data_IF_661275923622
#
_entry.id   IF_661275923622
#
_cell.length_a   1.000
_cell.length_b   1.000
_cell.length_c   1.000
_cell.angle_alpha   90.00
_cell.angle_beta   90.00
_cell.angle_gamma   90.00
#
_symmetry.space_group_name_H-M   'P 1'
#
loop_
_entity.id
_entity.type
_entity.pdbx_description
1 polymer ?
#
# COMPACT_ATOMS: atom_id res chain seq x y z
N UNK A 1 29.89 16.30 23.47
CA UNK A 1 28.71 15.54 24.36
C UNK A 1 29.60 13.86 23.89
N UNK A 2 29.84 12.85 25.04
CA UNK A 2 30.37 11.55 23.94
C UNK A 2 29.29 10.78 24.14
N UNK A 3 28.47 10.10 23.65
CA UNK A 3 27.38 9.86 23.35
C UNK A 3 27.58 7.87 23.73
N UNK A 4 27.38 8.00 25.32
CA UNK A 4 27.84 6.61 25.59
C UNK A 4 26.70 5.22 25.21
N UNK A 5 27.16 4.66 24.41
CA UNK A 5 26.46 3.60 23.95
C UNK A 5 26.16 2.47 25.06
N UNK A 6 24.97 1.96 25.53
CA UNK A 6 24.99 1.64 26.43
C UNK A 6 25.39 0.16 27.21
N UNK A 7 26.56 -0.19 27.88
CA UNK A 7 27.30 -1.07 27.82
C UNK A 7 26.20 -2.66 28.36
N UNK A 8 25.34 -2.29 28.90
CA UNK A 8 24.79 -3.45 29.52
C UNK A 8 23.26 -3.53 29.17
N UNK A 9 23.22 -4.82 28.76
CA UNK A 9 22.08 -5.44 28.01
C UNK A 9 20.13 -4.83 28.46
N UNK A 10 20.29 -4.49 30.06
CA UNK A 10 19.07 -4.41 30.35
C UNK A 10 18.98 -2.59 30.31
N UNK A 11 20.17 -1.88 30.27
CA UNK A 11 20.16 -0.54 29.47
C UNK A 11 20.21 -0.32 27.96
N UNK A 12 20.40 -1.23 27.35
CA UNK A 12 20.05 -1.02 25.88
C UNK A 12 18.70 -1.07 25.72
N UNK A 13 18.26 -2.57 26.22
CA UNK A 13 16.74 -2.65 26.14
C UNK A 13 15.49 -1.42 26.50
N UNK A 14 16.17 -0.99 27.63
CA UNK A 14 15.10 0.35 28.03
C UNK A 14 15.75 1.64 27.20
N UNK A 15 16.56 1.80 26.36
CA UNK A 15 16.85 3.01 25.33
C UNK A 15 16.35 2.19 24.50
N UNK A 16 16.28 0.90 23.82
CA UNK A 16 15.44 0.48 22.39
C UNK A 16 13.79 0.83 22.59
N UNK A 17 13.71 0.24 24.05
CA UNK A 17 12.03 0.80 24.45
C UNK A 17 11.28 2.20 24.48
N UNK A 18 12.61 2.93 24.65
CA UNK A 18 12.36 3.89 24.95
C UNK A 18 12.52 4.86 23.24
N UNK A 19 13.24 4.71 22.43
CA UNK A 19 12.90 4.46 21.04
C UNK A 19 12.18 4.30 20.42
N UNK A 20 11.60 3.44 20.36
CA UNK A 20 10.67 2.73 19.99
C UNK A 20 9.57 3.75 20.30
N UNK A 21 9.24 3.90 21.75
CA UNK A 21 7.87 4.96 22.48
C UNK A 21 7.99 5.85 21.86
N UNK A 22 9.51 6.84 21.77
CA UNK A 22 9.05 8.49 21.09
C UNK A 22 8.60 8.06 19.46
N UNK A 23 9.87 7.38 18.82
CA UNK A 23 9.23 6.58 17.37
C UNK A 23 7.61 6.70 17.59
N UNK A 24 6.77 5.84 18.59
CA UNK A 24 5.34 5.86 17.94
C UNK A 24 4.84 6.98 18.07
N UNK A 25 4.87 7.97 19.38
CA UNK A 25 4.69 9.06 20.10
C UNK A 25 4.50 9.72 18.80
N UNK A 26 5.17 10.22 18.04
CA UNK A 26 5.73 11.16 17.03
C UNK A 26 5.28 10.64 15.59
N UNK A 27 4.79 9.57 15.22
CA UNK A 27 4.65 8.70 14.06
C UNK A 27 2.91 8.50 14.11
N UNK A 28 2.50 8.80 15.62
CA UNK A 28 1.00 8.26 15.46
C UNK A 28 -0.38 9.12 14.68
N UNK A 29 0.13 10.23 15.32
CA UNK A 29 -0.37 10.98 14.63
C UNK A 29 -0.48 11.38 13.29
N UNK A 30 0.69 11.32 12.56
CA UNK A 30 1.08 11.69 11.05
C UNK A 30 0.45 10.20 10.62
N UNK A 31 0.53 8.76 10.95
CA UNK A 31 0.20 7.69 11.06
C UNK A 31 -1.39 7.85 10.91
N UNK A 32 -1.79 8.52 11.65
CA UNK A 32 -3.42 8.34 11.51
C UNK A 32 -4.28 9.13 10.13
N UNK A 33 -3.62 10.51 10.18
CA UNK A 33 -3.88 10.74 8.61
C UNK A 33 -3.53 10.33 7.67
N UNK A 34 -1.80 10.13 7.39
CA UNK A 34 -1.63 9.84 6.49
C UNK A 34 -2.37 8.03 5.81
N UNK A 35 -2.29 7.28 7.10
CA UNK A 35 -2.78 6.07 6.76
C UNK A 35 -4.28 5.90 6.03
N UNK A 36 -5.32 7.11 6.77
CA UNK A 36 -6.66 7.53 6.57
C UNK A 36 -6.59 7.78 5.10
N UNK A 37 -6.00 8.51 4.29
CA UNK A 37 -5.75 8.73 2.79
C UNK A 37 -5.50 7.65 1.82
N UNK A 38 -4.57 6.79 2.40
CA UNK A 38 -4.11 5.55 1.89
C UNK A 38 -5.44 4.95 1.77
N UNK A 39 -5.75 4.60 3.05
CA UNK A 39 -6.95 3.71 2.91
C UNK A 39 -8.50 4.05 2.29
N UNK A 40 -8.38 5.57 2.37
CA UNK A 40 -9.23 6.20 1.49
C UNK A 40 -9.01 5.63 -0.16
N UNK A 41 -8.30 5.86 -0.49
CA UNK A 41 -7.68 5.31 -1.92
C UNK A 41 -7.94 3.75 -2.28
N UNK A 42 -7.41 2.48 -1.75
CA UNK A 42 -7.58 1.17 -1.37
C UNK A 42 -9.01 0.99 -1.67
N UNK A 43 -9.72 1.63 -0.41
CA UNK A 43 -11.03 0.78 -0.29
C UNK A 43 -12.49 1.44 -1.31
N UNK A 44 -12.20 3.08 -1.51
CA UNK A 44 -12.25 3.68 -3.19
C UNK A 44 -11.87 2.87 -4.28
N UNK A 45 -10.69 2.24 -4.35
CA UNK A 45 -10.71 1.93 -5.48
C UNK A 45 -11.21 0.02 -5.65
N UNK A 46 -11.11 -0.35 -4.42
CA UNK A 46 -11.95 -2.01 -4.25
C UNK A 46 -13.52 -1.80 -4.74
N UNK A 47 -14.16 -0.60 -4.05
CA UNK A 47 -15.31 -0.23 -4.42
C UNK A 47 -15.44 0.09 -6.00
N UNK A 48 -15.14 0.94 -6.36
CA UNK A 48 -15.24 1.22 -7.44
C UNK A 48 -15.12 0.05 -8.85
N UNK A 49 -14.08 -0.23 -8.64
CA UNK A 49 -13.91 -1.89 -9.42
C UNK A 49 -14.72 -2.57 -9.62
N UNK A 50 -15.39 -3.01 -8.57
CA UNK A 50 -16.58 -4.02 -7.99
C UNK A 50 -17.60 -3.28 -8.88
N UNK A 51 -18.08 -2.03 -8.16
CA UNK A 51 -19.06 -1.36 -9.25
C UNK A 51 -18.80 -1.82 -10.15
N UNK A 52 -18.20 -1.25 -11.03
CA UNK A 52 -17.81 -1.36 -12.27
C UNK A 52 -17.97 -2.83 -12.85
N UNK A 53 -17.42 -3.08 -12.45
CA UNK A 53 -17.51 -4.94 -12.87
C UNK A 53 -18.83 -5.53 -13.31
N UNK A 54 -19.60 -4.85 -11.91
CA UNK A 54 -21.12 -5.53 -11.74
C UNK A 54 -21.86 -4.37 -12.79
N UNK A 55 -21.23 -3.43 -13.19
CA UNK A 55 -22.13 -2.82 -14.18
C UNK A 55 -21.86 -4.00 -15.75
N UNK A 56 -20.68 -4.13 -16.08
CA UNK A 56 -19.91 -4.70 -17.16
C UNK A 56 -20.75 -6.20 -17.20
N UNK A 57 -20.98 -7.01 -16.02
CA UNK A 57 -21.93 -8.07 -16.19
C UNK A 57 -23.33 -7.35 -16.55
N UNK A 58 -23.90 -6.74 -16.19
CA UNK A 58 -25.61 -6.00 -16.53
C UNK A 58 -25.66 -6.25 -17.93
N UNK A 59 -24.37 -5.13 -18.44
CA UNK A 59 -24.30 -4.63 -19.52
C UNK A 59 -23.80 -6.08 -20.85
N UNK A 60 -23.58 -7.09 -20.58
CA UNK A 60 -22.99 -7.83 -20.92
C UNK A 60 -24.91 -9.11 -20.51
N UNK A 61 -25.27 -9.50 -20.24
CA UNK A 61 -26.57 -9.74 -20.14
C UNK A 61 -27.42 -9.35 -20.50
N UNK A 62 -27.34 -7.98 -20.79
CA UNK A 62 -28.51 -7.20 -22.07
C UNK A 62 -27.84 -7.58 -23.40
N UNK A 63 -27.00 -8.32 -23.47
CA UNK A 63 -26.27 -8.31 -25.13
C UNK A 63 -25.60 -7.23 -25.48
N UNK A 64 -25.29 -6.42 -24.75
CA UNK A 64 -24.85 -5.11 -25.55
C UNK A 64 -23.30 -4.99 -25.46
N UNK A 65 -22.65 -5.97 -24.07
CA UNK A 65 -20.76 -6.06 -24.00
C UNK A 65 -20.71 -7.84 -24.95
N UNK A 66 -19.54 -7.45 -25.79
CA UNK A 66 -18.82 -8.43 -26.18
C UNK A 66 -18.05 -8.97 -25.34
N UNK A 67 -17.72 -10.49 -24.14
CA UNK A 67 -17.17 -10.72 -23.64
C UNK A 67 -16.35 -11.97 -24.24
N UNK A 68 -15.70 -12.37 -23.55
CA UNK A 68 -14.70 -11.73 -22.55
C UNK A 68 -13.79 -10.73 -22.91
N UNK A 69 -13.52 -9.84 -22.00
CA UNK A 69 -12.81 -8.04 -22.47
C UNK A 69 -11.60 -8.82 -22.42
N UNK A 70 -10.48 -7.93 -23.19
CA UNK A 70 -9.23 -8.32 -23.48
C UNK A 70 -8.30 -7.83 -21.96
N UNK A 71 -7.21 -8.41 -21.41
CA UNK A 71 -6.58 -7.58 -20.65
C UNK A 71 -5.80 -5.96 -20.32
N UNK A 72 -5.83 -5.64 -21.59
CA UNK A 72 -5.37 -4.25 -22.04
C UNK A 72 -6.66 -3.73 -21.88
N UNK A 73 -7.80 -3.72 -22.00
CA UNK A 73 -9.21 -2.87 -21.93
C UNK A 73 -9.22 -2.68 -20.52
N UNK A 74 -8.55 -4.04 -19.59
CA UNK A 74 -8.85 -4.06 -17.90
C UNK A 74 -8.14 -2.99 -17.49
N UNK A 75 -6.96 -3.55 -18.20
CA UNK A 75 -5.49 -2.20 -17.42
C UNK A 75 -6.46 -0.61 -17.67
N UNK A 76 -6.97 -0.39 -19.09
CA UNK A 76 -6.82 1.01 -19.37
C UNK A 76 -8.27 1.22 -18.21
N UNK A 77 -9.10 0.39 -18.29
CA UNK A 77 -10.38 0.76 -17.02
C UNK A 77 -10.25 1.17 -15.77
N UNK A 78 -9.31 -0.03 -15.06
CA UNK A 78 -9.04 0.48 -13.75
C UNK A 78 -8.24 1.63 -14.13
N UNK A 79 -6.92 2.14 -14.68
CA UNK A 79 -6.26 3.30 -14.74
C UNK A 79 -7.22 4.40 -14.91
N UNK A 80 -8.57 4.61 -15.86
CA UNK A 80 -9.62 5.48 -15.74
C UNK A 80 -10.05 5.31 -14.36
N UNK A 81 -10.24 4.10 -13.58
CA UNK A 81 -11.08 4.90 -12.09
C UNK A 81 -10.10 5.32 -11.21
N UNK A 82 -8.55 4.73 -10.86
CA UNK A 82 -8.04 5.51 -10.65
C UNK A 82 -7.44 6.81 -10.90
N UNK A 83 -7.61 7.55 -11.90
CA UNK A 83 -7.52 9.00 -12.30
C UNK A 83 -9.02 9.79 -12.10
N UNK A 84 -9.70 8.95 -12.08
CA UNK A 84 -11.29 9.30 -11.13
C UNK A 84 -11.21 9.66 -9.70
N UNK A 85 -10.59 8.72 -8.83
CA UNK A 85 -10.20 8.73 -7.48
C UNK A 85 -9.03 9.95 -7.70
N UNK A 86 -8.12 10.17 -8.25
CA UNK A 86 -7.64 11.13 -7.63
C UNK A 86 -7.64 12.68 -8.00
N UNK A 87 -8.37 12.47 -8.49
CA UNK A 87 -9.12 13.91 -9.34
C UNK A 87 -10.44 14.15 -8.66
N UNK A 88 -10.41 13.22 -7.19
CA UNK A 88 -11.71 13.69 -6.27
C UNK A 88 -11.23 13.89 -4.82
N UNK A 89 -11.63 14.81 -4.25
CA UNK A 89 -11.58 14.81 -2.64
C UNK A 89 -11.37 13.03 -2.21
N UNK A 90 -10.47 13.53 -1.32
CA UNK A 90 -9.49 14.13 -0.62
C UNK A 90 -8.46 14.82 -1.46
N UNK A 91 -7.92 13.86 -2.81
CA UNK A 91 -7.08 14.05 -3.51
C UNK A 91 -6.70 15.56 -4.58
N UNK A 92 -7.93 15.99 -4.45
CA UNK A 92 -7.70 17.45 -5.12
C UNK A 92 -7.13 18.52 -4.07
N UNK A 93 -6.91 18.32 -3.14
CA UNK A 93 -6.09 18.74 -2.05
C UNK A 93 -3.94 18.30 -2.48
N UNK A 94 -3.64 18.81 -3.17
CA UNK A 94 -2.12 18.22 -3.78
C UNK A 94 -0.92 17.76 -2.42
N UNK A 95 -0.78 18.65 -1.64
CA UNK A 95 -0.63 17.89 -0.52
C UNK A 95 -0.97 16.88 0.11
N UNK A 96 -2.13 16.56 0.06
CA UNK A 96 -2.87 14.75 0.69
C UNK A 96 -2.27 14.13 -0.26
N UNK A 97 -2.50 14.38 -1.76
CA UNK A 97 -1.71 13.54 -2.91
C UNK A 97 -0.45 13.06 -2.53
N UNK A 98 0.30 14.23 -2.27
CA UNK A 98 2.20 13.81 -1.84
C UNK A 98 1.99 12.79 -1.20
N UNK A 99 1.42 13.27 -0.03
CA UNK A 99 1.58 12.57 1.50
C UNK A 99 0.88 11.06 1.27
N UNK A 100 0.21 11.14 0.62
CA UNK A 100 -0.15 9.51 0.22
C UNK A 100 0.78 8.60 -0.50
N UNK A 101 1.16 9.32 -1.57
CA UNK A 101 1.95 9.21 -2.64
C UNK A 101 3.49 8.56 -1.74
N UNK A 102 3.80 9.13 -0.63
CA UNK A 102 4.84 9.03 0.44
C UNK A 102 4.49 7.51 1.60
N UNK A 103 3.15 7.33 1.51
CA UNK A 103 2.94 6.84 2.67
C UNK A 103 2.54 5.65 2.20
N UNK A 104 2.47 5.49 0.53
CA UNK A 104 2.03 4.60 -0.18
C UNK A 104 3.54 4.01 -0.22
N UNK A 105 4.68 4.48 -0.52
CA UNK A 105 5.84 4.09 -0.98
C UNK A 105 6.56 3.35 0.53
N UNK A 106 6.24 3.99 1.54
CA UNK A 106 6.74 3.57 2.74
C UNK A 106 5.90 1.93 2.84
N UNK A 107 4.92 2.23 2.73
CA UNK A 107 3.80 0.45 2.93
C UNK A 107 4.56 -0.21 2.48
N UNK A 108 4.70 -0.36 1.01
CA UNK A 108 5.57 -1.17 -0.38
C UNK A 108 6.87 -1.30 -0.05
N UNK A 109 7.91 -0.94 0.63
CA UNK A 109 9.17 -0.45 1.08
C UNK A 109 8.86 -1.89 2.38
N UNK A 110 8.20 -1.44 3.67
CA UNK A 110 7.87 -1.93 4.63
C UNK A 110 7.52 -3.46 4.32
N UNK A 111 6.61 -3.75 3.73
CA UNK A 111 5.87 -5.27 2.87
C UNK A 111 7.23 -5.71 2.43
N UNK A 112 7.89 -5.47 1.60
CA UNK A 112 9.30 -5.97 0.97
C UNK A 112 10.16 -6.13 2.05
N UNK A 113 10.26 -5.32 3.21
CA UNK A 113 11.15 -5.78 4.21
C UNK A 113 10.77 -7.11 4.92
N UNK A 114 9.53 -7.06 5.63
CA UNK A 114 8.98 -7.54 6.08
C UNK A 114 9.02 -9.06 5.51
N UNK A 115 9.04 -9.68 4.29
CA UNK A 115 9.06 -10.73 3.68
C UNK A 115 10.36 -10.99 3.22
N UNK A 116 11.38 -10.20 2.73
CA UNK A 116 12.32 -10.92 2.01
C UNK A 116 13.49 -9.71 3.25
N UNK A 117 13.78 -10.01 4.70
CA UNK A 117 14.63 -9.50 5.86
C UNK A 117 15.94 -9.00 4.99
N UNK A 118 16.10 -10.14 4.63
CA UNK A 118 17.92 -10.28 4.36
C UNK A 118 18.49 -9.98 2.50
N UNK A 119 17.27 -9.16 1.85
CA UNK A 119 17.15 -9.12 0.98
C UNK A 119 17.40 -9.86 -0.65
N UNK A 120 17.85 -11.03 -0.36
CA UNK A 120 18.11 -11.57 -1.04
C UNK A 120 17.39 -12.84 -2.19
N UNK A 121 15.65 -12.41 -2.08
CA UNK A 121 14.83 -13.18 -3.11
C UNK A 121 14.43 -11.81 -4.01
N UNK A 122 14.67 -11.81 -4.93
CA UNK A 122 13.37 -11.32 -5.57
C UNK A 122 11.95 -11.00 -4.92
N UNK A 123 11.39 -9.91 -4.45
CA UNK A 123 9.84 -10.45 -4.27
C UNK A 123 9.25 -9.59 -5.28
N UNK A 124 8.33 -11.10 -5.46
CA UNK A 124 6.91 -11.32 -6.67
C UNK A 124 6.33 -9.59 -5.54
N UNK A 125 6.32 -9.26 -6.70
CA UNK A 125 5.41 -7.31 -6.74
C UNK A 125 3.95 -8.22 -6.53
N UNK A 126 3.80 -8.86 -7.60
CA UNK A 126 2.59 -9.62 -7.54
C UNK A 126 1.35 -10.18 -6.16
N UNK A 127 2.37 -10.40 -5.22
CA UNK A 127 1.97 -10.98 -4.04
C UNK A 127 1.65 -9.79 -2.94
N UNK A 128 1.80 -8.47 -3.21
CA UNK A 128 1.96 -7.25 -2.81
C UNK A 128 0.46 -6.50 -3.33
N UNK A 129 1.01 -6.72 -4.88
CA UNK A 129 -0.21 -6.02 -5.89
C UNK A 129 -1.53 -6.85 -5.27
N UNK A 130 -1.81 -7.88 -5.45
CA UNK A 130 -2.82 -9.07 -4.90
C UNK A 130 -3.31 -8.23 -3.64
N UNK A 131 -1.97 -8.20 -2.12
CA UNK A 131 -2.87 -7.60 -1.21
C UNK A 131 -3.51 -5.95 -0.92
N UNK A 132 -2.65 -5.41 -2.07
CA UNK A 132 -3.60 -4.04 -1.55
C UNK A 132 -4.64 -4.20 -3.00
N UNK A 133 -5.26 -5.22 -3.37
CA UNK A 133 -6.14 -4.88 -4.90
C UNK A 133 -7.32 -6.01 -4.48
N UNK A 134 -7.01 -7.24 -3.49
CA UNK A 134 -8.07 -8.12 -3.36
C UNK A 134 -8.49 -7.94 -2.36
N UNK A 135 -7.30 -7.81 -1.02
CA UNK A 135 -7.64 -8.10 0.28
C UNK A 135 -8.85 -6.69 0.80
N UNK A 136 -9.40 -6.87 1.56
CA UNK A 136 -9.90 -5.72 2.53
C UNK A 136 -8.98 -5.29 3.21
N UNK A 137 -9.54 -4.22 3.58
CA UNK A 137 -8.35 -3.06 5.00
C UNK A 137 -8.13 -4.31 6.13
N UNK A 138 -8.43 -5.01 6.53
CA UNK A 138 -8.67 -6.10 7.53
C UNK A 138 -7.39 -6.79 7.36
N UNK A 139 -7.28 -6.67 6.12
CA UNK A 139 -6.15 -8.25 6.16
C UNK A 139 -4.83 -7.23 5.71
N UNK A 140 -4.39 -5.63 5.35
CA UNK A 140 -3.85 -5.18 5.68
C UNK A 140 -3.11 -4.62 6.72
N UNK A 141 -4.53 -4.51 7.84
CA UNK A 141 -4.23 -4.77 9.30
C UNK A 141 -3.66 -6.15 10.25
N UNK A 142 -4.47 -6.99 9.73
CA UNK A 142 -3.84 -8.10 9.89
C UNK A 142 -2.59 -8.57 9.65
N UNK A 143 -2.03 -8.26 8.95
CA UNK A 143 -0.43 -8.16 8.10
C UNK A 143 0.31 -7.64 9.15
N UNK A 144 -0.24 -6.56 9.45
CA UNK A 144 0.65 -5.60 10.62
C UNK A 144 1.07 -6.75 11.94
N UNK A 145 -0.61 -6.42 12.56
CA UNK A 145 -0.57 -7.01 13.69
C UNK A 145 -0.02 -8.30 13.90
N UNK A 146 0.34 -9.09 12.85
CA UNK A 146 1.20 -10.86 12.49
C UNK A 146 2.38 -10.10 12.64
N UNK A 147 3.53 -8.93 12.04
CA UNK A 147 4.02 -8.65 12.29
C UNK A 147 4.66 -7.77 13.05
N UNK A 148 3.78 -7.18 13.77
CA UNK A 148 4.36 -6.34 15.51
C UNK A 148 4.10 -7.92 16.59
N UNK A 149 3.10 -8.54 16.70
CA UNK A 149 2.77 -9.58 17.43
C UNK A 149 2.47 -9.09 18.88
N UNK A 150 0.87 -9.01 18.64
CA UNK A 150 0.16 -8.21 19.40
C UNK A 150 -0.13 -8.95 20.97
N UNK A 151 1.00 -9.62 21.51
CA UNK A 151 1.15 -10.75 22.67
C UNK A 151 0.94 -11.81 22.13
N UNK A 152 0.47 -12.47 21.36
CA UNK A 152 0.31 -13.71 20.72
C UNK A 152 1.50 -14.13 20.38
N UNK A 153 1.34 -15.46 19.64
CA UNK A 153 2.98 -16.31 19.08
C UNK A 153 2.71 -15.86 17.56
N UNK A 154 3.17 -15.17 17.21
CA UNK A 154 3.73 -14.07 15.97
C UNK A 154 3.75 -15.33 14.65
N UNK A 155 4.26 -16.34 14.88
CA UNK A 155 4.45 -17.18 14.19
C UNK A 155 2.92 -17.89 13.44
N UNK A 156 2.26 -18.04 14.67
CA UNK A 156 0.45 -18.62 14.80
C UNK A 156 -0.01 -17.43 13.82
N UNK A 157 0.23 -15.88 13.96
CA UNK A 157 -0.74 -14.91 13.69
C UNK A 157 -0.29 -14.63 12.26
N UNK A 158 1.64 -14.85 11.61
CA UNK A 158 1.63 -14.90 10.05
C UNK A 158 0.81 -15.52 9.04
N UNK A 159 0.89 -17.18 10.01
CA UNK A 159 0.09 -18.83 9.47
C UNK A 159 -1.51 -18.12 9.17
N UNK A 160 -2.38 -17.77 10.25
CA UNK A 160 -3.56 -17.37 10.11
C UNK A 160 -3.46 -16.30 8.68
N UNK A 161 -2.72 -15.37 8.97
CA UNK A 161 -2.96 -14.33 7.86
C UNK A 161 -2.54 -14.90 6.68
N UNK A 162 -1.77 -15.79 6.22
CA UNK A 162 -1.25 -16.14 5.32
C UNK A 162 -2.08 -17.06 4.42
N UNK A 163 -3.16 -18.03 5.70
CA UNK A 163 -4.20 -18.32 5.13
C UNK A 163 -5.44 -17.85 5.07
N UNK A 164 -5.84 -16.92 5.65
CA UNK A 164 -7.05 -15.64 5.36
C UNK A 164 -7.06 -15.09 4.16
N UNK A 165 -5.55 -14.81 3.57
CA UNK A 165 -5.29 -13.70 2.37
C UNK A 165 -5.33 -14.98 1.41
N UNK A 166 -4.80 -16.18 1.66
CA UNK A 166 -4.69 -17.09 0.35
C UNK A 166 -6.38 -17.76 0.49
N UNK A 167 -7.35 -17.63 1.19
CA UNK A 167 -8.58 -17.83 0.92
C UNK A 167 -9.79 -16.68 0.46
N UNK A 168 -9.11 -15.43 0.65
CA UNK A 168 -9.69 -14.11 0.05
C UNK A 168 -9.12 -14.03 -1.56
N UNK A 169 -7.80 -14.48 -2.02
CA UNK A 169 -7.54 -14.67 -3.06
C UNK A 169 -8.08 -15.70 -4.07
N UNK A 170 -8.44 -16.76 -3.31
CA UNK A 170 -9.25 -17.95 -4.19
C UNK A 170 -10.70 -17.37 -4.02
N UNK A 171 -11.06 -16.97 -3.58
CA UNK A 171 -12.43 -16.56 -3.20
C UNK A 171 -12.68 -15.07 -4.69
N UNK A 172 -11.78 -14.66 -5.12
CA UNK A 172 -11.56 -13.47 -5.73
C UNK A 172 -11.58 -13.68 -7.43
N UNK A 173 -10.63 -15.33 -7.13
CA UNK A 173 -10.88 -16.25 -8.74
C UNK A 173 -11.90 -16.68 -9.43
N UNK A 174 -12.54 -17.11 -7.95
CA UNK A 174 -13.37 -18.48 -8.33
C UNK A 174 -14.83 -17.27 -8.32
N UNK A 175 -14.55 -15.49 -8.43
CA UNK A 175 -15.42 -14.89 -8.42
C UNK A 175 -16.37 -15.02 -9.92
N UNK A 176 -18.10 -15.15 -9.73
CA UNK A 176 -18.13 -15.93 -11.28
C UNK A 176 -18.14 -14.29 -12.12
N UNK A 177 -18.69 -13.15 -11.70
CA UNK A 177 -18.93 -11.72 -11.72
C UNK A 177 -17.49 -11.92 -12.37
N UNK A 178 -16.58 -11.49 -12.34
CA UNK A 178 -15.04 -11.55 -12.39
C UNK A 178 -14.94 -12.49 -13.73
N UNK A 179 -15.05 -14.23 -13.65
CA UNK A 179 -15.18 -14.81 -14.63
C UNK A 179 -15.76 -14.67 -16.06
N UNK A 180 -16.78 -13.92 -16.00
CA UNK A 180 -17.63 -13.63 -17.68
C UNK A 180 -17.20 -12.76 -17.87
N UNK A 181 -16.74 -11.93 -17.54
CA UNK A 181 -16.58 -10.37 -18.23
C UNK A 181 -15.20 -10.26 -18.84
N UNK A 182 -14.01 -10.75 -18.10
CA UNK A 182 -12.90 -10.69 -18.41
C UNK A 182 -11.84 -12.23 -18.99
N UNK A 183 -11.23 -11.80 -19.62
CA UNK A 183 -10.52 -13.29 -20.52
C UNK A 183 -9.85 -13.83 -18.60
N UNK A 184 -9.88 -15.09 -18.53
CA UNK A 184 -8.75 -15.48 -18.15
C UNK A 184 -7.19 -14.86 -17.85
N UNK A 185 -6.76 -14.09 -17.39
CA UNK A 185 -5.60 -13.96 -17.44
C UNK A 185 -4.64 -15.18 -16.82
N UNK A 186 -3.93 -15.57 -17.60
CA UNK A 186 -2.84 -16.60 -17.07
C UNK A 186 -2.99 -16.14 -16.04
N UNK A 187 -2.70 -17.34 -14.95
CA UNK A 187 -2.12 -17.52 -13.77
C UNK A 187 -1.07 -16.29 -13.43
N UNK A 188 -0.56 -15.64 -14.03
CA UNK A 188 0.08 -14.73 -13.73
C UNK A 188 -0.26 -13.51 -13.87
N UNK A 189 -1.37 -13.06 -12.79
CA UNK A 189 -1.62 -11.72 -12.19
C UNK A 189 -2.34 -10.51 -12.75
N UNK A 190 -3.66 -9.81 -12.12
CA UNK A 190 -4.37 -9.52 -12.63
C UNK A 190 -3.63 -8.07 -12.56
N UNK A 191 -2.80 -7.74 -11.57
CA UNK A 191 -1.86 -6.60 -11.52
C UNK A 191 -0.31 -7.06 -10.86
N UNK A 192 0.37 -7.40 -12.15
CA UNK A 192 2.20 -7.82 -12.11
C UNK A 192 2.52 -6.85 -10.77
N UNK A 193 2.38 -5.96 -11.16
CA UNK A 193 3.21 -4.82 -10.31
C UNK A 193 2.20 -3.70 -9.52
N UNK A 194 3.10 -3.47 -8.51
CA UNK A 194 1.97 -2.41 -7.65
C UNK A 194 2.13 -0.96 -8.32
N UNK A 195 2.86 -1.14 -9.22
CA UNK A 195 2.95 -0.19 -10.52
C UNK A 195 1.19 0.64 -11.09
N UNK A 196 0.84 -0.25 -11.40
CA UNK A 196 -0.66 -0.35 -11.62
C UNK A 196 -1.62 -0.13 -10.90
N UNK A 197 -1.08 -0.11 -9.61
CA UNK A 197 -2.48 0.23 -8.12
C UNK A 197 -2.35 1.67 -8.53
N UNK A 198 -1.66 2.40 -7.57
CA UNK A 198 -1.08 4.08 -7.31
C UNK A 198 -0.32 4.29 -8.03
N UNK A 199 1.12 3.89 -8.23
CA UNK A 199 2.25 4.97 -8.26
C UNK A 199 2.24 5.40 -9.62
N UNK A 200 1.92 4.29 -10.87
CA UNK A 200 2.10 5.08 -12.29
C UNK A 200 0.86 6.02 -12.78
N UNK A 201 -0.50 5.89 -11.91
CA UNK A 201 -1.81 7.06 -11.44
C UNK A 201 -1.37 8.25 -11.37
N UNK A 202 -0.83 7.99 -9.68
CA UNK A 202 -0.04 9.57 -8.45
C UNK A 202 0.69 10.40 -9.72
N UNK A 203 1.94 8.71 -10.28
CA UNK A 203 2.90 10.13 -11.05
C UNK A 203 2.40 10.80 -11.86
N UNK A 204 2.04 10.19 -13.20
CA UNK A 204 0.57 11.08 -13.84
C UNK A 204 -0.06 12.04 -13.49
N UNK A 205 -0.77 12.36 -12.19
CA UNK A 205 -1.50 13.12 -11.62
C UNK A 205 -0.70 14.47 -11.10
N UNK A 206 0.38 13.87 -10.51
CA UNK A 206 1.88 14.68 -9.68
C UNK A 206 2.19 15.16 -10.58
N UNK A 207 2.66 14.91 -11.72
CA UNK A 207 3.29 15.45 -13.02
C UNK A 207 2.52 16.37 -14.01
N UNK A 208 0.76 16.29 -14.21
CA UNK A 208 -0.10 16.80 -14.62
C UNK A 208 -0.11 18.33 -13.70
N UNK A 209 0.18 18.34 -12.24
CA UNK A 209 -0.30 19.25 -11.09
C UNK A 209 0.83 20.33 -11.49
N UNK A 210 2.07 19.80 -11.95
CA UNK A 210 3.47 20.24 -11.80
C UNK A 210 4.07 20.17 -10.12
N UNK A 211 4.10 19.17 -9.40
CA UNK A 211 3.83 19.19 -8.16
C UNK A 211 5.35 18.07 -8.08
N UNK A 212 6.23 17.86 -9.68
CA UNK A 212 7.36 17.48 -9.14
C UNK A 212 8.56 17.93 -9.72
N UNK A 213 9.59 18.17 -8.51
CA UNK A 213 10.11 18.07 -7.07
C UNK A 213 8.67 18.35 -6.22
N UNK A 214 8.80 17.72 -5.46
CA UNK A 214 8.10 17.82 -3.60
C UNK A 214 8.77 17.80 -2.73
N UNK A 215 8.74 17.85 -1.24
CA UNK A 215 9.07 17.71 0.05
C UNK A 215 8.97 16.96 0.54
N UNK A 216 9.78 15.90 1.58
CA UNK A 216 9.46 14.99 2.01
C UNK A 216 8.87 15.20 3.35
N UNK A 217 8.30 13.85 3.44
CA UNK A 217 7.63 13.92 5.08
C UNK A 217 8.63 13.86 6.10
N UNK A 218 8.60 14.70 7.20
CA UNK A 218 9.20 14.93 8.19
C UNK A 218 8.86 14.43 9.78
N UNK A 219 9.33 13.23 10.32
CA UNK A 219 9.24 12.54 11.85
C UNK A 219 9.95 13.11 12.65
N UNK A 220 9.48 13.91 13.59
CA UNK A 220 11.07 14.70 14.32
C UNK A 220 10.83 13.88 15.30
N UNK A 221 12.06 12.92 15.56
CA UNK A 221 12.35 11.91 16.37
C UNK A 221 13.52 12.51 17.79
N UNK A 222 13.42 12.02 19.09
CA UNK A 222 14.29 12.54 19.99
C UNK A 222 15.61 12.41 19.25
N UNK A 223 16.13 13.61 19.31
CA UNK A 223 17.80 14.04 19.41
C UNK A 223 17.85 15.06 18.57
N UNK A 224 16.61 15.69 17.67
CA UNK A 224 16.65 16.62 16.79
C UNK A 224 17.11 16.24 14.91
N UNK A 225 17.39 15.14 15.18
CA UNK A 225 17.36 14.72 13.85
C UNK A 225 15.97 13.90 13.19
N UNK A 226 15.55 14.63 12.19
CA UNK A 226 14.32 13.69 11.62
C UNK A 226 14.43 12.42 10.74
N UNK A 227 13.35 11.50 11.16
CA UNK A 227 12.99 10.45 10.25
C UNK A 227 12.91 11.21 9.30
N UNK A 228 12.78 10.84 7.82
CA UNK A 228 12.26 11.74 6.90
C UNK A 228 11.90 10.38 5.95
N UNK A 229 10.60 10.25 5.22
CA UNK A 229 10.11 8.96 4.29
C UNK A 229 9.40 10.09 2.87
N UNK A 230 10.12 9.27 1.89
CA UNK A 230 9.93 10.04 0.46
C UNK A 230 9.40 9.60 -0.59
N UNK A 231 9.45 9.79 -1.97
CA UNK A 231 9.52 9.09 -3.17
C UNK A 231 11.06 9.93 -3.44
N UNK A 232 11.56 8.60 -5.30
CA UNK A 232 12.85 9.02 -6.13
C UNK A 232 12.45 10.96 -6.50
N UNK A 233 11.36 11.04 -6.19
CA UNK A 233 10.57 12.51 -7.14
C UNK A 233 10.96 13.80 -6.40
N UNK A 234 11.79 13.20 -5.03
CA UNK A 234 11.44 14.40 -3.75
C UNK A 234 12.71 15.07 -4.11
N UNK A 235 12.72 16.38 -3.07
CA UNK A 235 14.31 17.31 -2.90
C UNK A 235 15.14 16.51 -2.16
N UNK A 236 16.52 16.31 -2.24
CA UNK A 236 17.33 15.87 -1.60
C UNK A 236 17.23 16.26 0.26
N UNK A 237 17.07 15.38 1.07
CA UNK A 237 16.96 16.07 2.42
C UNK A 237 17.47 15.56 3.16
N UNK A 238 17.92 16.44 4.16
CA UNK A 238 18.84 15.62 5.31
C UNK A 238 17.85 14.98 6.41
N UNK A 239 18.44 13.96 6.77
CA UNK A 239 17.69 13.01 7.67
C UNK A 239 18.00 11.56 7.58
N UNK A 240 17.35 10.83 9.19
CA UNK A 240 17.48 9.28 8.56
C UNK A 240 16.27 9.13 8.05
N UNK A 241 16.17 8.24 6.31
CA UNK A 241 15.91 7.41 5.64
C UNK A 241 15.30 6.35 6.42
N UNK A 242 14.06 6.53 6.35
CA UNK A 242 13.09 5.39 6.59
C UNK A 242 12.81 4.19 5.53
#
# INVERSE_FOLDING_TARGET
MKASFPAKRNERNALVKRGIASIRFHLAPLMYELWYYTLYFLESYASARREHTNMLVQKYEAGQLPVPLPLEIRQRMYRELQTRILQSPPFTNTPALVATHHCMHLLVTYIRYAMSPDGQAEIDDSWISSLLTLAPFVRIVEFFSAEIGDGGSQRTQRKEFMYNFYQDTMKYEKDHMNSVVFARASAQNLHSSVQDIWFAAAAAELKARRAIPHDVEHVWVWNGVPIVFGCPDCHPTRGWQA
#
